data_IF_275213899030
#
_entry.id   IF_275213899030
#
_cell.length_a   1.000
_cell.length_b   1.000
_cell.length_c   1.000
_cell.angle_alpha   90.00
_cell.angle_beta   90.00
_cell.angle_gamma   90.00
#
_symmetry.space_group_name_H-M   'P 1'
#
loop_
_entity.id
_entity.type
_entity.pdbx_description
1 polymer ?
#
# COMPACT_ATOMS: atom_id res chain seq x y z
N UNK A 1 -27.45 -17.53 -18.08
CA UNK A 1 -28.16 -16.75 -16.93
C UNK A 1 -27.28 -16.38 -16.49
N UNK A 2 -25.77 -16.03 -16.38
CA UNK A 2 -24.74 -15.43 -15.93
C UNK A 2 -24.26 -14.11 -15.93
N UNK A 3 -25.81 -13.34 -16.42
CA UNK A 3 -24.99 -11.99 -16.22
C UNK A 3 -26.09 -11.33 -15.23
N UNK A 4 -27.27 -11.70 -14.38
CA UNK A 4 -27.27 -11.67 -13.27
C UNK A 4 -26.73 -11.70 -12.27
N UNK A 5 -25.80 -12.65 -11.89
CA UNK A 5 -24.67 -12.91 -10.63
C UNK A 5 -23.54 -11.86 -10.90
N UNK A 6 -23.08 -11.36 -12.21
CA UNK A 6 -22.50 -10.10 -12.22
C UNK A 6 -23.03 -8.92 -11.76
N UNK A 7 -24.34 -8.40 -12.28
CA UNK A 7 -24.67 -7.10 -11.84
C UNK A 7 -25.22 -7.47 -10.13
N UNK A 8 -25.36 -8.61 -9.62
CA UNK A 8 -25.84 -8.84 -8.31
C UNK A 8 -24.20 -8.53 -7.10
N UNK A 9 -23.19 -8.73 -8.25
CA UNK A 9 -21.75 -8.05 -7.20
C UNK A 9 -21.75 -7.11 -7.54
N UNK A 10 -21.86 -6.49 -8.65
CA UNK A 10 -21.61 -4.84 -8.66
C UNK A 10 -23.08 -4.29 -7.82
N UNK A 11 -23.79 -4.68 -7.97
CA UNK A 11 -24.91 -3.77 -6.72
C UNK A 11 -24.21 -3.74 -4.83
N UNK A 12 -24.28 -5.07 -4.64
CA UNK A 12 -23.06 -5.55 -3.57
C UNK A 12 -22.18 -4.38 -3.40
N UNK A 13 -21.52 -4.34 -4.52
CA UNK A 13 -20.15 -3.57 -4.15
C UNK A 13 -20.38 -1.73 -4.11
N UNK A 14 -21.43 -1.62 -4.69
CA UNK A 14 -22.19 0.11 -4.25
C UNK A 14 -23.11 -0.20 -3.23
N UNK A 15 -23.50 -0.98 -2.58
CA UNK A 15 -23.96 -0.80 -1.39
C UNK A 15 -23.03 -0.98 0.14
N UNK A 16 -21.83 -1.68 0.11
CA UNK A 16 -20.76 -1.82 0.36
C UNK A 16 -19.95 -0.24 0.35
N UNK A 17 -19.62 0.33 -0.86
CA UNK A 17 -19.72 1.94 -0.86
C UNK A 17 -20.04 2.85 -0.57
N UNK A 18 -21.31 3.07 -0.26
CA UNK A 18 -22.32 3.48 0.04
C UNK A 18 -22.53 3.48 1.48
N UNK A 19 -22.86 2.20 2.18
CA UNK A 19 -22.17 1.91 3.85
C UNK A 19 -20.83 2.19 4.22
N UNK A 20 -19.89 2.05 3.66
CA UNK A 20 -18.48 2.90 4.22
C UNK A 20 -18.51 4.46 4.17
N UNK A 21 -19.39 5.32 3.09
CA UNK A 21 -19.50 6.52 2.71
C UNK A 21 -20.55 7.39 4.18
N UNK A 22 -21.58 6.25 4.71
CA UNK A 22 -22.38 6.29 5.35
C UNK A 22 -22.00 6.65 6.79
N UNK A 23 -21.14 5.29 7.24
CA UNK A 23 -19.88 5.14 8.20
C UNK A 23 -18.97 6.34 8.39
N UNK A 24 -18.60 6.89 7.23
CA UNK A 24 -18.01 8.10 7.30
C UNK A 24 -18.16 9.40 7.52
N UNK A 25 -19.33 9.42 6.93
CA UNK A 25 -20.37 10.84 7.27
C UNK A 25 -21.22 11.00 8.55
N UNK A 26 -21.39 10.06 9.28
CA UNK A 26 -21.77 9.87 10.54
C UNK A 26 -20.84 9.76 11.89
N UNK A 27 -19.80 9.70 11.45
CA UNK A 27 -18.21 9.98 12.24
C UNK A 27 -17.57 10.60 11.75
N UNK A 28 -17.12 12.72 12.00
CA UNK A 28 -16.40 13.16 11.58
C UNK A 28 -15.42 12.12 12.52
N UNK A 29 -14.53 11.67 12.55
CA UNK A 29 -13.15 11.17 13.11
C UNK A 29 -12.80 12.64 13.66
N UNK A 30 -12.69 12.66 14.96
CA UNK A 30 -11.99 12.96 15.72
C UNK A 30 -10.39 12.38 15.76
N UNK A 31 -9.67 13.37 14.77
CA UNK A 31 -8.51 12.62 14.43
C UNK A 31 -7.79 12.25 15.81
N UNK A 32 -8.18 11.29 16.24
CA UNK A 32 -7.53 10.62 17.39
C UNK A 32 -6.02 10.58 17.11
N UNK A 33 -5.46 11.25 17.70
CA UNK A 33 -3.66 10.89 17.98
C UNK A 33 -3.37 9.70 18.46
N UNK A 34 -2.78 8.77 17.64
CA UNK A 34 -2.16 7.78 17.98
C UNK A 34 -0.55 7.22 17.95
N UNK A 35 -0.31 7.20 19.06
CA UNK A 35 0.92 6.70 19.30
C UNK A 35 1.38 5.93 18.43
N UNK A 36 2.75 6.03 17.60
CA UNK A 36 3.48 4.98 17.39
C UNK A 36 4.62 3.89 17.78
N UNK A 37 4.43 2.49 17.24
CA UNK A 37 5.42 1.46 18.02
C UNK A 37 6.36 2.24 17.36
N UNK A 38 7.91 2.11 18.51
CA UNK A 38 9.24 2.72 18.42
C UNK A 38 9.74 2.20 16.87
N UNK A 39 9.51 1.09 16.15
CA UNK A 39 9.76 0.19 15.32
C UNK A 39 9.82 1.44 14.07
N UNK A 40 8.67 1.47 14.03
CA UNK A 40 7.82 2.28 13.05
C UNK A 40 7.77 3.58 13.37
N UNK A 41 8.08 4.23 14.43
CA UNK A 41 8.20 5.98 14.59
C UNK A 41 10.17 5.89 13.89
N UNK A 42 11.07 4.83 14.02
CA UNK A 42 12.49 5.39 14.02
C UNK A 42 12.52 4.97 12.49
N UNK A 43 11.32 3.24 11.89
CA UNK A 43 11.64 3.99 10.25
C UNK A 43 10.85 4.87 9.60
N UNK A 44 9.49 5.97 10.07
CA UNK A 44 9.37 7.20 9.58
C UNK A 44 10.46 8.12 9.85
N UNK A 45 11.07 8.21 10.81
CA UNK A 45 11.85 8.85 11.20
C UNK A 45 13.28 9.42 10.32
N UNK A 46 13.49 8.00 10.53
CA UNK A 46 14.46 7.68 9.00
C UNK A 46 14.07 8.20 7.89
N UNK A 47 13.25 7.76 7.19
CA UNK A 47 12.40 8.53 6.06
C UNK A 47 12.52 9.79 5.84
N UNK A 48 11.75 10.30 7.17
CA UNK A 48 11.73 11.69 6.84
C UNK A 48 13.31 12.41 7.20
N UNK A 49 14.08 12.53 7.67
CA UNK A 49 15.57 12.84 8.12
C UNK A 49 16.02 12.78 6.76
N UNK A 50 15.87 11.60 6.04
CA UNK A 50 16.73 12.05 4.56
C UNK A 50 15.51 13.00 3.16
N UNK A 51 14.70 13.41 3.65
CA UNK A 51 14.10 14.56 3.09
C UNK A 51 14.33 15.80 3.85
N UNK A 52 14.35 16.24 4.87
CA UNK A 52 14.90 16.81 5.84
C UNK A 52 15.59 16.60 7.19
N UNK A 53 17.07 17.34 6.45
CA UNK A 53 18.12 17.03 7.17
C UNK A 53 18.24 17.40 8.54
N UNK A 54 17.58 18.71 8.91
CA UNK A 54 17.29 19.42 10.46
C UNK A 54 16.21 18.26 10.90
N UNK A 55 15.75 17.50 10.53
CA UNK A 55 14.36 17.15 11.92
C UNK A 55 15.09 16.02 12.90
N UNK A 56 14.58 16.42 14.37
CA UNK A 56 15.12 15.62 15.33
C UNK A 56 14.48 14.52 15.76
N UNK A 57 14.69 13.78 16.70
CA UNK A 57 14.00 12.67 17.45
C UNK A 57 13.69 13.23 18.19
N UNK A 58 12.54 13.36 19.02
CA UNK A 58 12.02 13.42 19.99
C UNK A 58 12.94 12.78 21.70
N UNK A 59 13.38 11.46 21.43
CA UNK A 59 13.94 10.81 22.18
C UNK A 59 15.35 11.57 22.76
N UNK A 60 15.85 12.13 22.07
CA UNK A 60 17.28 12.80 22.21
C UNK A 60 17.01 14.04 22.63
N UNK A 61 17.42 13.99 23.96
CA UNK A 61 17.23 15.33 24.58
C UNK A 61 18.61 15.61 24.75
N UNK A 62 19.26 17.12 24.72
CA UNK A 62 18.68 18.14 24.93
C UNK A 62 18.62 18.38 22.89
N UNK A 63 16.89 19.06 22.59
CA UNK A 63 17.13 19.77 21.40
C UNK A 63 18.15 20.40 20.47
N UNK A 64 18.83 20.88 19.66
CA UNK A 64 19.30 21.54 18.98
C UNK A 64 18.12 22.76 19.25
N UNK A 65 18.60 24.16 19.32
CA UNK A 65 17.57 25.61 18.98
C UNK A 65 17.08 25.45 17.97
N UNK A 66 15.56 25.77 17.61
CA UNK A 66 15.03 25.35 16.24
C UNK A 66 14.99 24.68 16.02
N UNK A 67 15.81 23.57 15.89
CA UNK A 67 15.20 22.17 14.99
C UNK A 67 13.74 21.77 15.52
N UNK A 68 13.49 21.51 13.86
CA UNK A 68 11.91 20.67 14.32
C UNK A 68 11.91 19.22 14.54
N UNK A 69 11.27 18.92 15.67
CA UNK A 69 11.22 17.75 16.13
C UNK A 69 9.63 16.99 15.83
N UNK A 70 10.47 15.55 15.52
CA UNK A 70 9.39 14.56 14.88
C UNK A 70 8.50 14.23 16.59
N UNK A 71 7.47 14.22 16.55
CA UNK A 71 6.84 13.43 17.97
C UNK A 71 6.37 12.12 17.21
N UNK A 72 6.47 11.45 18.59
CA UNK A 72 5.62 9.87 17.94
C UNK A 72 4.14 9.86 17.94
N UNK A 73 3.28 11.01 18.19
CA UNK A 73 2.06 10.89 17.86
C UNK A 73 2.01 11.38 16.40
N UNK A 74 0.95 10.67 15.84
CA UNK A 74 0.45 10.96 14.23
C UNK A 74 -0.86 10.70 14.19
N UNK A 75 -1.33 11.29 12.95
CA UNK A 75 -3.08 10.89 12.57
C UNK A 75 -2.91 9.99 11.53
N UNK A 76 -3.54 8.69 12.12
CA UNK A 76 -3.68 7.68 10.87
C UNK A 76 -4.77 8.24 10.24
N UNK A 77 -4.89 7.90 8.62
CA UNK A 77 -6.11 7.93 7.96
C UNK A 77 -6.74 6.18 7.79
N UNK A 78 -7.84 6.31 8.08
CA UNK A 78 -8.20 5.14 7.12
C UNK A 78 -8.44 4.94 5.54
N UNK A 79 -8.79 5.81 4.83
CA UNK A 79 -8.47 6.07 3.46
C UNK A 79 -7.74 7.31 2.75
N UNK A 80 -7.43 7.52 1.54
CA UNK A 80 -7.44 8.28 1.24
C UNK A 80 -8.29 8.30 -0.37
N UNK A 81 -8.44 9.35 -1.05
CA UNK A 81 -8.66 9.36 -2.64
C UNK A 81 -7.77 9.43 -2.97
N UNK A 82 -7.31 8.52 -3.85
CA UNK A 82 -6.12 8.60 -5.25
C UNK A 82 -7.15 9.44 -6.42
N UNK A 83 -5.91 10.19 -7.19
CA UNK A 83 -6.13 10.90 -8.21
C UNK A 83 -7.26 10.65 -9.23
N UNK A 84 -7.54 8.71 -9.85
CA UNK A 84 -8.14 8.95 -10.29
C UNK A 84 -9.79 8.59 -9.93
N UNK A 85 -10.21 8.92 -8.58
CA UNK A 85 -11.66 8.67 -8.39
C UNK A 85 -11.33 7.68 -7.24
N UNK A 86 -10.45 6.78 -7.15
CA UNK A 86 -10.27 5.25 -6.63
C UNK A 86 -10.00 5.65 -4.66
N UNK A 87 -10.66 5.15 -3.77
CA UNK A 87 -10.24 4.97 -2.38
C UNK A 87 -9.17 3.48 -2.20
N UNK A 88 -8.42 4.45 -1.97
CA UNK A 88 -7.40 3.55 -0.58
C UNK A 88 -7.41 3.10 0.34
N UNK A 89 -7.57 2.16 0.88
CA UNK A 89 -7.55 1.92 2.35
C UNK A 89 -6.80 0.91 2.80
N UNK A 90 -6.41 1.00 3.84
CA UNK A 90 -6.02 -0.59 4.66
C UNK A 90 -6.65 -1.55 4.62
N UNK A 91 -8.08 -1.40 4.67
CA UNK A 91 -9.08 -2.34 4.62
C UNK A 91 -10.12 -3.03 3.43
N UNK A 92 -9.43 -2.38 2.30
CA UNK A 92 -10.16 -2.52 1.21
C UNK A 92 -9.43 -3.68 0.26
N UNK A 93 -10.21 -4.49 -0.81
CA UNK A 93 -9.13 -5.13 -1.77
C UNK A 93 -8.12 -4.32 -2.78
N UNK A 94 -8.25 -3.00 -2.95
CA UNK A 94 -7.20 -2.64 -3.35
C UNK A 94 -6.34 -2.08 -2.87
N UNK A 95 -5.66 -2.50 -1.77
CA UNK A 95 -4.51 -2.33 -1.19
C UNK A 95 -3.66 -2.35 -1.58
N UNK A 96 -3.29 -3.21 -2.41
CA UNK A 96 -1.65 -3.20 -3.44
C UNK A 96 -1.75 -2.53 -4.50
N UNK A 97 -0.57 -1.60 -4.03
CA UNK A 97 0.33 -0.42 -4.98
C UNK A 97 0.92 -0.97 -5.73
N UNK A 98 1.22 0.12 -7.06
CA UNK A 98 2.51 -0.40 -7.79
C UNK A 98 2.91 1.21 -8.17
N UNK A 99 4.83 0.88 -8.24
CA UNK A 99 5.60 1.95 -8.54
C UNK A 99 6.68 1.30 -10.04
N UNK A 100 7.17 2.18 -10.47
CA UNK A 100 8.36 2.14 -11.44
C UNK A 100 9.37 2.15 -10.29
N UNK A 101 10.33 0.67 -10.84
CA UNK A 101 11.80 0.50 -10.22
C UNK A 101 12.42 0.81 -10.69
N UNK A 102 12.95 2.41 -11.32
CA UNK A 102 14.20 2.46 -12.59
C UNK A 102 13.94 1.49 -13.30
N UNK A 103 15.37 0.79 -13.64
CA UNK A 103 14.83 0.12 -15.20
C UNK A 103 14.19 -1.39 -15.15
N UNK A 104 14.01 -1.58 -13.34
CA UNK A 104 14.10 -3.34 -13.22
C UNK A 104 11.91 -3.77 -13.47
N UNK A 105 11.50 -3.05 -13.88
CA UNK A 105 10.34 -3.00 -13.93
C UNK A 105 9.36 -2.36 -13.16
N UNK A 106 7.80 -3.40 -12.58
CA UNK A 106 6.73 -2.57 -11.76
C UNK A 106 7.75 -3.25 -10.04
N UNK A 107 7.20 -2.44 -9.62
CA UNK A 107 7.16 -3.08 -7.57
C UNK A 107 6.04 -3.02 -7.12
N UNK A 108 5.91 -3.77 -6.57
CA UNK A 108 4.24 -4.23 -6.08
C UNK A 108 4.73 -4.27 -4.77
N UNK A 109 3.88 -3.42 -3.69
CA UNK A 109 3.61 -3.54 -2.05
C UNK A 109 2.02 -3.13 -1.44
N UNK A 110 1.60 -3.92 -0.23
CA UNK A 110 0.54 -3.77 0.35
C UNK A 110 0.62 -2.47 1.31
N UNK A 111 -0.63 -1.72 0.88
CA UNK A 111 -0.61 -0.45 1.88
C UNK A 111 -0.63 -1.25 3.32
N UNK A 112 -0.21 -0.97 4.42
CA UNK A 112 -0.65 -1.07 5.68
C UNK A 112 -0.99 -0.06 6.54
N UNK A 113 -0.50 1.10 6.67
CA UNK A 113 -0.94 2.37 7.17
C UNK A 113 -1.14 3.63 5.91
N UNK A 114 -1.93 4.86 6.33
CA UNK A 114 -1.74 5.84 5.77
C UNK A 114 -1.73 7.16 6.85
N UNK A 115 -0.71 7.23 6.73
CA UNK A 115 -0.54 8.72 7.88
C UNK A 115 -0.56 10.17 7.01
N UNK A 116 -1.15 10.97 8.13
CA UNK A 116 -1.31 11.97 8.13
C UNK A 116 -0.18 12.73 8.92
N UNK A 117 0.89 14.24 7.78
CA UNK A 117 1.83 14.36 8.95
C UNK A 117 1.31 15.64 9.45
N UNK A 118 0.91 15.75 10.54
CA UNK A 118 0.95 17.12 11.47
C UNK A 118 2.12 17.83 11.77
N UNK A 119 3.21 18.13 11.15
CA UNK A 119 3.87 18.27 11.69
C UNK A 119 4.06 20.33 10.60
N UNK A 120 4.28 21.12 11.46
CA UNK A 120 4.41 22.63 11.29
C UNK A 120 5.41 23.31 9.97
N UNK A 121 6.31 22.10 10.22
CA UNK A 121 7.72 22.48 9.16
C UNK A 121 7.71 21.56 8.38
N UNK A 122 7.05 20.39 8.33
CA UNK A 122 6.98 19.26 7.26
C UNK A 122 5.56 19.73 6.66
N UNK A 123 5.36 20.25 5.49
CA UNK A 123 3.96 20.87 4.92
C UNK A 123 3.26 19.70 4.96
N UNK A 124 2.05 19.76 5.46
CA UNK A 124 0.78 18.24 5.04
C UNK A 124 1.11 17.83 3.83
N UNK A 125 1.84 16.53 4.79
CA UNK A 125 2.01 15.55 3.54
C UNK A 125 1.31 13.85 4.25
N UNK A 126 0.78 13.25 3.13
CA UNK A 126 0.12 11.82 3.73
C UNK A 126 1.65 11.22 2.96
N UNK A 127 2.16 10.29 4.05
CA UNK A 127 3.11 9.22 3.43
C UNK A 127 2.22 7.78 3.82
N UNK A 128 2.29 6.16 3.53
CA UNK A 128 2.17 5.65 3.10
C UNK A 128 3.19 4.41 3.61
N UNK A 129 2.86 3.58 4.60
CA UNK A 129 3.65 2.48 5.06
C UNK A 129 3.22 1.58 4.49
N UNK A 130 4.00 1.04 3.70
CA UNK A 130 3.63 -0.22 2.81
C UNK A 130 4.96 -1.49 2.87
N UNK A 131 4.18 -2.75 2.81
CA UNK A 131 5.08 -4.37 2.98
C UNK A 131 5.39 -4.32 1.44
N UNK A 132 6.74 -4.59 1.41
CA UNK A 132 6.83 -4.88 -0.14
C UNK A 132 6.63 -6.38 -0.60
N UNK A 133 6.31 -6.59 -1.60
CA UNK A 133 6.04 -7.91 -2.37
C UNK A 133 7.51 -8.07 -3.65
N UNK A 134 7.66 -9.68 -3.56
CA UNK A 134 8.53 -10.37 -4.00
C UNK A 134 7.87 -11.15 -4.98
N UNK A 135 8.73 -11.31 -6.45
CA UNK A 135 7.78 -12.88 -7.21
C UNK A 135 7.59 -13.87 -6.38
N UNK A 136 6.99 -14.44 -6.27
CA UNK A 136 7.08 -15.90 -5.90
C UNK A 136 8.40 -16.86 -6.60
N UNK A 137 8.54 -16.83 -7.54
CA UNK A 137 9.78 -17.50 -8.38
C UNK A 137 11.00 -17.72 -7.82
N UNK A 138 11.32 -16.39 -7.02
CA UNK A 138 12.25 -16.18 -6.39
C UNK A 138 12.62 -16.34 -4.86
N UNK A 139 11.29 -16.99 -4.69
CA UNK A 139 11.63 -17.42 -3.13
C UNK A 139 11.21 -19.27 -3.02
N UNK A 140 11.71 -19.53 -4.09
CA UNK A 140 10.70 -21.17 -4.14
C UNK A 140 11.86 -21.79 -5.09
N UNK A 141 12.95 -21.88 -3.99
CA UNK A 141 14.36 -22.65 -4.98
C UNK A 141 13.44 -24.49 -4.72
N UNK A 142 13.71 -24.90 -6.00
CA UNK A 142 13.12 -26.44 -6.40
C UNK A 142 12.16 -26.29 -7.02
N UNK A 143 11.31 -25.67 -7.83
CA UNK A 143 10.42 -26.20 -8.66
C UNK A 143 10.55 -25.54 -10.35
N UNK A 144 11.29 -25.95 -10.88
CA UNK A 144 11.56 -25.61 -12.16
C UNK A 144 10.96 -25.40 -13.25
N UNK A 145 9.28 -25.83 -13.21
CA UNK A 145 8.17 -26.19 -13.64
C UNK A 145 7.28 -24.80 -13.51
N UNK A 146 7.41 -24.19 -12.05
CA UNK A 146 6.32 -23.43 -11.97
C UNK A 146 6.27 -22.15 -11.89
N UNK A 147 7.56 -21.71 -12.87
CA UNK A 147 7.60 -20.71 -13.69
C UNK A 147 6.72 -20.62 -14.80
N UNK A 148 7.17 -21.39 -15.90
CA UNK A 148 6.66 -22.24 -17.10
C UNK A 148 5.23 -22.08 -16.55
N UNK A 149 4.40 -22.92 -15.98
CA UNK A 149 3.12 -22.77 -15.34
C UNK A 149 2.34 -21.39 -15.10
N UNK A 150 3.13 -20.76 -14.60
CA UNK A 150 2.85 -19.20 -14.13
C UNK A 150 2.61 -18.24 -15.25
N UNK A 151 3.68 -18.26 -15.76
CA UNK A 151 4.17 -17.08 -16.90
C UNK A 151 2.46 -17.56 -17.96
N UNK A 152 2.19 -18.90 -18.25
CA UNK A 152 0.87 -19.06 -18.92
C UNK A 152 -0.51 -18.27 -18.33
N UNK A 153 -0.55 -17.84 -17.20
CA UNK A 153 -1.92 -17.52 -16.38
C UNK A 153 -1.88 -15.71 -16.52
N UNK A 154 -1.04 -14.80 -17.24
CA UNK A 154 -0.93 -13.09 -17.90
C UNK A 154 -1.39 -13.03 -16.60
N UNK A 155 -0.87 -13.44 -14.97
CA UNK A 155 -0.59 -12.93 -13.67
C UNK A 155 0.63 -12.75 -13.10
N UNK A 156 0.77 -11.47 -12.19
CA UNK A 156 1.90 -11.55 -11.42
C UNK A 156 1.50 -12.26 -10.35
N UNK A 157 2.59 -13.03 -9.69
CA UNK A 157 2.62 -13.96 -8.72
C UNK A 157 3.67 -13.68 -7.70
N UNK A 158 3.23 -12.99 -6.45
CA UNK A 158 3.63 -12.22 -5.48
C UNK A 158 3.53 -13.17 -4.41
N UNK A 159 4.53 -12.48 -3.34
CA UNK A 159 4.81 -13.20 -1.97
C UNK A 159 4.61 -11.98 -1.05
N UNK A 160 4.49 -11.66 -0.36
CA UNK A 160 4.70 -10.42 0.98
C UNK A 160 6.23 -10.33 1.83
N UNK A 161 6.79 -9.37 1.90
CA UNK A 161 7.73 -9.67 2.14
C UNK A 161 8.05 -9.28 3.52
N UNK A 162 8.85 -9.23 4.64
CA UNK A 162 8.96 -8.62 5.52
C UNK A 162 9.02 -6.91 5.61
N UNK A 163 9.49 -6.48 4.14
CA UNK A 163 10.68 -6.13 4.38
C UNK A 163 8.96 -4.35 4.12
N UNK A 164 9.32 -3.71 5.36
CA UNK A 164 8.35 -2.39 5.34
C UNK A 164 9.04 -1.47 5.12
N UNK A 165 8.14 -0.34 4.24
CA UNK A 165 8.98 1.22 4.27
C UNK A 165 7.60 1.79 3.95
N UNK A 166 8.38 3.21 3.99
CA UNK A 166 7.34 4.90 4.08
C UNK A 166 7.71 4.88 2.57
N UNK A 167 6.51 5.28 2.04
CA UNK A 167 6.63 5.92 0.55
C UNK A 167 5.88 7.03 0.33
N UNK A 168 6.11 8.30 -0.76
CA UNK A 168 5.43 9.11 -0.89
C UNK A 168 4.35 8.91 -2.18
N UNK A 169 3.25 9.52 -1.95
CA UNK A 169 1.55 9.23 -2.70
C UNK A 169 2.05 9.56 -3.89
N UNK A 170 2.91 10.45 -4.33
CA UNK A 170 2.81 10.59 -5.65
C UNK A 170 4.07 9.64 -6.44
N UNK A 171 4.73 9.08 -5.78
CA UNK A 171 5.54 8.13 -5.86
C UNK A 171 4.58 6.69 -6.97
N UNK A 172 3.26 6.72 -6.03
CA UNK A 172 2.85 5.36 -6.25
C UNK A 172 1.90 5.62 -8.03
N UNK A 173 1.81 4.54 -8.76
CA UNK A 173 1.80 4.94 -10.27
C UNK A 173 0.05 4.48 -10.16
N UNK A 174 -0.06 3.08 -9.64
CA UNK A 174 -1.45 2.99 -9.23
C UNK A 174 -1.91 1.75 -8.26
N UNK A 175 -3.01 1.30 -8.80
CA UNK A 175 -3.27 -0.10 -7.86
C UNK A 175 -3.78 -1.28 -8.53
N UNK A 176 -3.51 -2.63 -7.87
CA UNK A 176 -3.79 -3.88 -8.71
C UNK A 176 -4.67 -4.40 -7.62
N UNK A 177 -5.95 -5.06 -8.13
CA UNK A 177 -6.93 -5.83 -7.92
C UNK A 177 -6.03 -7.44 -7.47
N UNK A 178 -6.09 -7.83 -6.44
CA UNK A 178 -5.44 -8.96 -6.14
C UNK A 178 -6.25 -9.86 -5.59
N UNK A 179 -6.48 -11.70 -5.72
CA UNK A 179 -6.28 -12.41 -5.07
C UNK A 179 -5.44 -12.68 -4.25
N UNK A 180 -5.53 -13.08 -3.23
CA UNK A 180 -5.29 -13.61 -1.99
C UNK A 180 -5.50 -15.66 -1.93
N UNK A 181 -4.32 -16.20 -2.23
CA UNK A 181 -4.17 -17.56 -2.18
C UNK A 181 -4.06 -18.45 -0.96
N UNK A 182 -4.77 -19.12 0.01
CA UNK A 182 -4.24 -19.78 1.10
C UNK A 182 -3.05 -20.49 0.83
N UNK A 183 -2.30 -20.28 1.91
CA UNK A 183 -1.25 -21.21 2.68
C UNK A 183 -0.91 -22.81 2.05
N UNK A 184 -0.27 -23.50 1.29
CA UNK A 184 -0.23 -24.60 0.62
C UNK A 184 -1.16 -24.46 -0.78
N UNK A 185 -1.67 -23.78 -0.79
CA UNK A 185 -2.17 -23.41 -2.44
C UNK A 185 -0.46 -23.69 -3.46
N UNK A 186 -0.90 -24.57 -4.77
CA UNK A 186 0.58 -24.88 -5.55
C UNK A 186 1.84 -25.68 -4.90
N UNK A 187 1.36 -26.00 -4.02
CA UNK A 187 2.46 -27.09 -3.07
C UNK A 187 3.39 -25.99 -2.15
N UNK A 188 2.54 -24.66 -2.06
CA UNK A 188 3.56 -23.54 -1.31
C UNK A 188 3.13 -23.85 0.28
N UNK A 189 4.32 -24.62 1.24
CA UNK A 189 4.23 -24.71 2.82
C UNK A 189 3.77 -23.56 3.69
N UNK A 190 4.22 -22.67 3.22
CA UNK A 190 4.05 -21.84 4.62
C UNK A 190 3.95 -20.04 3.62
N UNK A 191 3.88 -19.80 2.13
CA UNK A 191 3.71 -18.29 1.77
C UNK A 191 2.37 -18.23 1.55
N UNK A 192 1.11 -17.11 1.82
CA UNK A 192 0.30 -16.95 0.90
C UNK A 192 0.42 -15.90 -0.12
N UNK A 193 0.21 -16.89 -1.29
CA UNK A 193 0.36 -15.73 -2.80
C UNK A 193 -0.56 -14.58 -2.82
N UNK A 194 -0.02 -14.03 -3.75
CA UNK A 194 -1.06 -12.93 -4.05
C UNK A 194 -0.45 -12.58 -5.29
N UNK A 195 -1.91 -13.15 -6.67
CA UNK A 195 -2.18 -13.43 -7.84
C UNK A 195 -2.57 -11.97 -8.21
N UNK A 196 -1.66 -11.17 -9.09
CA UNK A 196 -2.56 -9.68 -9.90
C UNK A 196 -2.52 -9.96 -11.51
N UNK A 197 -4.11 -10.34 -11.65
CA UNK A 197 -4.25 -10.29 -13.09
C UNK A 197 -3.47 -8.74 -13.95
N UNK A 198 -2.55 -8.61 -14.90
CA UNK A 198 -2.14 -7.63 -15.69
C UNK A 198 -2.81 -6.89 -16.02
N UNK A 199 -4.26 -7.17 -16.18
CA UNK A 199 -5.15 -6.28 -17.02
C UNK A 199 -6.38 -5.32 -15.81
N UNK A 200 -5.63 -6.05 -14.74
CA UNK A 200 -6.28 -5.36 -13.27
C UNK A 200 -5.37 -4.09 -12.48
N UNK A 201 -4.65 -4.02 -13.20
CA UNK A 201 -3.81 -2.73 -12.91
C UNK A 201 -4.35 -1.78 -13.28
N UNK A 202 -4.79 -0.47 -12.53
CA UNK A 202 -5.44 0.51 -12.32
C UNK A 202 -4.90 1.51 -12.19
N UNK A 203 -4.18 2.39 -13.41
CA UNK A 203 -3.27 3.70 -13.26
C UNK A 203 -2.31 3.57 -14.49
N UNK A 204 -2.25 2.27 -15.55
CA UNK A 204 -1.10 2.46 -16.34
C UNK A 204 -1.30 3.25 -17.76
N UNK A 205 -2.75 3.44 -18.09
CA UNK A 205 -3.10 4.23 -19.08
C UNK A 205 -2.80 6.03 -18.86
N UNK A 206 -2.27 6.12 -18.17
CA UNK A 206 -1.19 7.80 -18.45
C UNK A 206 -0.35 8.06 -18.38
N UNK A 207 0.39 7.21 -18.33
CA UNK A 207 2.28 6.91 -18.41
C UNK A 207 2.75 5.84 -19.54
N UNK A 208 2.25 5.33 -20.32
CA UNK A 208 2.53 4.46 -21.20
C UNK A 208 1.41 4.86 -22.29
N UNK A 209 1.74 6.12 -23.14
CA UNK A 209 1.07 6.07 -24.64
C UNK A 209 1.95 5.57 -25.27
N UNK A 210 0.64 4.80 -26.24
CA UNK A 210 0.81 3.98 -27.30
C UNK A 210 2.03 3.06 -27.32
N UNK A 211 2.58 1.44 -26.57
CA UNK A 211 2.83 0.82 -27.43
C UNK A 211 2.30 0.65 -29.15
#
# INVERSE_FOLDING_TARGET
MEKFGQMQRLHKATELYDQLLIRAKRHSPILTKKELHDETYLKLFNYLKGKFSQLTNYHHLPYPPNCPVLRNYITERQHWKWNFGHLVSKASQNNIIYLKDGLDGLKFGKVCQILHLECKEIHKGLVVLVQWATNVTTCMEGFENLDSFLSNWKVNNLTLTNNLAFISIPDILGLGAYHQLPACSLGCQELSMLTIPINKLVGLESHFGTI
#
